data_IF_685144709515
#
_entry.id   IF_685144709515
#
_cell.length_a   1.000
_cell.length_b   1.000
_cell.length_c   1.000
_cell.angle_alpha   90.00
_cell.angle_beta   90.00
_cell.angle_gamma   90.00
#
_symmetry.space_group_name_H-M   'P 1'
#
loop_
_entity.id
_entity.type
_entity.pdbx_description
1 polymer ?
#
# COMPACT_ATOMS: atom_id res chain seq x y z
N UNK A 1 13.87 -7.90 23.10
CA UNK A 1 13.08 -7.18 22.14
C UNK A 1 11.74 -7.68 23.33
N UNK A 2 11.48 -8.62 23.76
CA UNK A 2 9.81 -9.05 24.50
C UNK A 2 9.61 -7.80 25.52
N UNK A 3 11.02 -8.02 26.71
CA UNK A 3 11.07 -7.18 27.43
C UNK A 3 10.84 -5.92 27.60
N UNK A 4 11.26 -5.68 26.21
CA UNK A 4 11.64 -3.85 26.37
C UNK A 4 10.25 -3.46 24.96
N UNK A 5 9.65 -4.07 24.78
CA UNK A 5 8.22 -4.06 23.99
C UNK A 5 7.38 -3.51 24.96
N UNK A 6 7.63 -4.81 26.27
CA UNK A 6 6.77 -5.05 27.12
C UNK A 6 6.07 -3.71 27.80
N UNK A 7 7.85 -2.75 28.27
CA UNK A 7 7.32 -1.86 29.31
C UNK A 7 7.78 -0.52 28.37
N UNK A 8 7.51 -0.35 27.06
CA UNK A 8 7.93 0.70 26.04
C UNK A 8 6.23 1.15 25.54
N UNK A 9 5.36 -0.28 25.64
CA UNK A 9 4.00 -0.31 24.79
C UNK A 9 3.32 1.05 25.92
N UNK A 10 2.71 1.04 27.18
CA UNK A 10 2.28 1.83 27.86
C UNK A 10 2.72 3.21 27.88
N UNK A 11 3.72 3.43 28.00
CA UNK A 11 4.81 4.90 27.96
C UNK A 11 4.80 5.47 26.36
N UNK A 12 4.82 4.81 25.18
CA UNK A 12 4.81 5.31 24.02
C UNK A 12 2.96 5.75 23.62
N UNK A 13 2.00 5.02 24.19
CA UNK A 13 0.39 5.97 24.62
C UNK A 13 0.18 6.86 24.83
N UNK A 14 1.15 6.95 26.39
CA UNK A 14 0.72 8.06 26.98
C UNK A 14 1.79 9.19 26.59
N UNK A 15 2.85 8.99 25.77
CA UNK A 15 3.44 10.18 25.38
C UNK A 15 3.05 10.01 23.72
N UNK A 16 1.97 9.74 23.46
CA UNK A 16 1.48 10.20 22.01
C UNK A 16 3.10 10.34 20.80
N UNK A 17 3.91 9.21 21.07
CA UNK A 17 5.34 8.70 20.64
C UNK A 17 4.64 7.41 19.26
N UNK A 18 5.24 7.93 18.01
CA UNK A 18 5.61 6.76 17.29
C UNK A 18 6.83 6.00 17.49
N UNK A 19 6.68 5.06 17.65
CA UNK A 19 7.97 4.14 17.62
C UNK A 19 7.87 3.41 16.00
N UNK A 20 9.41 3.76 15.13
CA UNK A 20 9.20 3.26 14.05
C UNK A 20 10.59 1.93 14.20
N UNK A 21 10.28 0.51 13.54
CA UNK A 21 11.10 -0.48 13.63
C UNK A 21 11.65 -0.39 12.17
N UNK A 22 12.96 -0.37 11.71
CA UNK A 22 13.42 -0.96 10.25
C UNK A 22 14.04 -2.45 10.78
N UNK A 23 13.52 -3.23 10.16
CA UNK A 23 14.09 -4.74 10.18
C UNK A 23 14.53 -5.28 8.67
N UNK A 24 15.71 -6.10 9.39
CA UNK A 24 16.12 -7.04 7.77
C UNK A 24 14.91 -8.20 7.87
N UNK A 25 15.01 -9.11 6.90
CA UNK A 25 14.11 -10.19 6.24
C UNK A 25 15.61 -11.06 6.47
N UNK A 26 15.64 -12.46 7.30
CA UNK A 26 16.63 -13.17 7.19
C UNK A 26 15.94 -14.82 6.69
N UNK A 27 16.56 -15.56 5.90
CA UNK A 27 15.91 -16.95 5.47
C UNK A 27 16.12 -17.41 6.59
N UNK A 28 14.88 -18.38 7.30
CA UNK A 28 15.65 -19.07 7.86
C UNK A 28 15.58 -20.74 7.51
N UNK A 29 16.22 -21.70 8.21
CA UNK A 29 17.21 -22.32 7.36
C UNK A 29 16.15 -23.66 7.97
N UNK A 30 15.22 -24.51 6.84
CA UNK A 30 14.33 -25.15 7.84
C UNK A 30 14.97 -26.62 7.94
N UNK A 31 14.91 -27.60 8.90
CA UNK A 31 15.76 -28.71 9.67
C UNK A 31 15.19 -29.45 8.66
N UNK A 32 13.70 -29.64 8.11
CA UNK A 32 13.01 -30.64 7.29
C UNK A 32 12.76 -30.44 6.06
N UNK A 33 13.86 -31.27 5.30
CA UNK A 33 13.73 -31.14 4.13
C UNK A 33 12.49 -31.18 3.84
N UNK A 34 11.84 -30.32 2.49
CA UNK A 34 10.44 -30.00 1.94
C UNK A 34 10.84 -28.93 0.89
N UNK A 35 10.31 -29.08 -0.56
CA UNK A 35 10.60 -28.39 -1.68
C UNK A 35 9.60 -27.23 -1.36
N UNK A 36 10.24 -26.34 -1.23
CA UNK A 36 9.66 -25.06 -0.90
C UNK A 36 10.13 -23.64 -0.57
N UNK A 37 10.49 -22.50 -0.82
CA UNK A 37 11.04 -21.11 -0.82
C UNK A 37 11.45 -21.40 0.65
N UNK A 38 12.80 -20.44 0.87
CA UNK A 38 12.55 -20.24 2.55
C UNK A 38 12.10 -19.45 2.81
N UNK A 39 11.47 -19.75 4.42
CA UNK A 39 10.66 -19.04 4.46
C UNK A 39 11.22 -17.53 5.49
N UNK A 40 10.76 -16.16 4.81
CA UNK A 40 10.67 -15.14 5.24
C UNK A 40 10.69 -14.97 6.72
N UNK A 41 11.92 -14.37 7.92
CA UNK A 41 11.83 -14.67 9.31
C UNK A 41 12.26 -12.95 9.53
N UNK A 42 11.53 -12.17 9.98
CA UNK A 42 12.16 -10.77 10.73
C UNK A 42 13.05 -11.34 12.05
N UNK A 43 13.94 -10.34 12.20
CA UNK A 43 15.10 -10.39 13.33
C UNK A 43 14.18 -9.92 14.26
N UNK A 44 14.57 -10.13 15.59
CA UNK A 44 14.13 -10.03 16.91
C UNK A 44 13.09 -11.30 17.53
N UNK A 45 12.75 -12.18 16.93
CA UNK A 45 11.75 -12.87 17.44
C UNK A 45 10.48 -12.40 17.40
N UNK A 46 9.67 -13.02 17.89
CA UNK A 46 7.61 -12.84 17.83
C UNK A 46 7.23 -11.97 18.61
N UNK A 47 8.06 -10.95 19.27
CA UNK A 47 7.25 -10.10 19.69
C UNK A 47 7.20 -8.82 18.91
N UNK A 48 8.42 -8.14 18.33
CA UNK A 48 7.44 -7.41 17.72
C UNK A 48 6.25 -7.25 16.29
N UNK A 49 5.95 -8.53 15.57
CA UNK A 49 4.85 -8.98 15.12
C UNK A 49 3.76 -9.01 15.68
N UNK A 50 3.61 -9.41 17.07
CA UNK A 50 2.78 -8.72 17.92
C UNK A 50 2.50 -7.37 18.59
N UNK A 51 3.48 -6.79 18.78
CA UNK A 51 3.40 -5.32 19.39
C UNK A 51 3.23 -4.61 18.85
N UNK A 52 3.55 -4.70 17.33
CA UNK A 52 2.92 -3.97 16.02
C UNK A 52 2.07 -3.33 15.87
N UNK A 53 1.23 -2.41 15.82
CA UNK A 53 0.11 -1.83 15.18
C UNK A 53 0.10 -1.93 13.64
N UNK A 54 0.82 -1.58 12.75
CA UNK A 54 1.19 -1.57 11.50
C UNK A 54 2.19 -2.21 10.85
N UNK A 55 2.48 -3.33 10.18
CA UNK A 55 3.46 -3.76 9.57
C UNK A 55 3.68 -3.76 8.33
N UNK A 56 4.77 -3.46 7.65
CA UNK A 56 4.74 -3.19 5.93
C UNK A 56 5.79 -3.66 5.72
N UNK A 57 5.76 -4.93 4.74
CA UNK A 57 6.61 -5.15 3.86
C UNK A 57 6.71 -5.04 2.40
N UNK A 58 8.22 -4.04 2.55
CA UNK A 58 8.91 -3.50 1.33
C UNK A 58 9.36 -3.98 0.26
N UNK A 59 9.18 -4.41 -0.64
CA UNK A 59 9.77 -5.09 -1.66
C UNK A 59 10.11 -4.23 -2.81
N UNK A 60 11.47 -3.90 -3.27
CA UNK A 60 11.96 -4.01 -4.34
C UNK A 60 10.92 -4.61 -6.10
N UNK A 61 10.25 -3.87 -6.84
CA UNK A 61 10.05 -4.30 -8.14
C UNK A 61 10.72 -4.41 -9.51
N UNK A 62 11.19 -3.24 -9.35
CA UNK A 62 12.24 -2.86 -10.86
C UNK A 62 13.00 -1.32 -10.54
N UNK A 63 13.20 -1.33 -11.63
CA UNK A 63 14.21 -0.01 -12.02
C UNK A 63 13.43 0.99 -12.49
N UNK A 64 13.44 2.41 -12.33
CA UNK A 64 12.71 3.23 -13.62
C UNK A 64 14.27 3.94 -14.29
N UNK A 65 13.74 3.93 -15.22
CA UNK A 65 15.28 3.67 -16.34
C UNK A 65 14.77 5.24 -17.21
N UNK A 66 15.48 6.20 -17.27
CA UNK A 66 15.36 7.04 -18.23
C UNK A 66 16.32 6.96 -19.08
N UNK A 67 15.92 6.97 -20.59
CA UNK A 67 17.30 6.17 -21.52
C UNK A 67 18.15 4.98 -21.11
N UNK A 68 19.30 5.24 -20.88
CA UNK A 68 19.90 4.12 -20.54
C UNK A 68 20.51 4.25 -18.54
N UNK A 69 20.33 5.36 -18.53
CA UNK A 69 20.49 5.94 -16.62
C UNK A 69 18.95 5.63 -15.93
N UNK A 70 19.59 4.88 -14.77
CA UNK A 70 18.66 3.98 -13.81
C UNK A 70 18.79 5.55 -12.71
N UNK A 71 17.58 6.26 -12.69
CA UNK A 71 16.95 7.16 -11.85
C UNK A 71 16.26 6.90 -10.93
N UNK A 72 15.15 5.56 -10.57
CA UNK A 72 15.39 5.62 -9.57
C UNK A 72 14.86 3.73 -9.30
N UNK A 73 14.05 3.59 -8.59
CA UNK A 73 13.22 1.91 -7.65
C UNK A 73 11.78 1.89 -7.16
N UNK A 74 11.35 1.21 -8.36
CA UNK A 74 9.72 1.12 -8.13
C UNK A 74 9.98 -0.02 -6.93
N UNK A 75 9.14 0.34 -5.71
CA UNK A 75 8.93 -0.21 -4.52
C UNK A 75 7.57 -0.70 -4.31
N UNK A 76 7.60 -2.16 -4.00
CA UNK A 76 5.81 -2.58 -3.84
C UNK A 76 5.92 -2.41 -2.26
N UNK A 77 4.96 -1.76 -1.40
CA UNK A 77 4.81 -1.61 0.00
C UNK A 77 3.25 -2.78 0.05
N UNK A 78 3.34 -3.95 0.94
CA UNK A 78 1.93 -4.86 1.21
C UNK A 78 1.98 -4.78 2.78
N UNK A 79 0.81 -4.27 3.47
CA UNK A 79 0.57 -4.29 4.47
C UNK A 79 0.54 -5.32 5.02
N UNK A 80 1.08 -6.15 6.07
CA UNK A 80 0.99 -7.43 6.40
C UNK A 80 0.19 -7.55 7.85
N UNK A 81 0.20 -6.70 8.18
CA UNK A 81 -0.23 -6.00 9.51
C UNK A 81 -1.22 -5.00 9.76
N UNK A 82 -2.13 -4.74 10.02
CA UNK A 82 -2.88 -3.12 10.71
C UNK A 82 -3.70 -3.12 11.59
N UNK A 83 -3.79 -2.58 12.73
CA UNK A 83 -4.62 -2.45 13.75
C UNK A 83 -5.88 -1.17 13.66
N UNK A 84 -5.39 -0.50 12.54
CA UNK A 84 -6.88 0.41 12.78
C UNK A 84 -7.15 0.39 11.49
N UNK A 85 -7.31 -0.10 10.49
CA UNK A 85 -7.95 -0.12 9.27
C UNK A 85 -7.88 -1.76 8.21
N UNK A 86 -8.59 -1.85 7.30
CA UNK A 86 -8.10 -3.73 6.69
C UNK A 86 -7.03 -3.64 6.32
N UNK A 87 -6.27 -4.79 6.89
CA UNK A 87 -4.73 -5.29 6.35
C UNK A 87 -4.79 -5.72 5.21
N UNK A 88 -3.89 -6.27 4.55
CA UNK A 88 -3.30 -6.83 3.43
C UNK A 88 -3.50 -5.81 1.70
N UNK A 89 -3.82 -4.26 1.82
CA UNK A 89 -3.48 -3.90 0.91
C UNK A 89 -1.72 -3.39 0.49
N UNK A 90 -2.06 -3.72 -0.74
CA UNK A 90 -0.77 -3.41 -1.46
C UNK A 90 -0.83 -2.12 -2.55
N UNK A 91 0.30 -1.16 -2.01
CA UNK A 91 0.71 -0.07 -2.71
C UNK A 91 2.24 -0.42 -3.22
N UNK A 92 2.14 0.54 -4.70
CA UNK A 92 2.94 1.10 -5.50
C UNK A 92 3.74 1.86 -5.10
N UNK A 93 4.71 2.18 -5.25
CA UNK A 93 5.86 3.63 -5.14
C UNK A 93 6.72 3.66 -5.68
N UNK A 94 7.09 5.11 -6.11
CA UNK A 94 8.32 5.38 -7.02
C UNK A 94 9.35 5.90 -6.22
N UNK A 95 10.45 5.57 -6.11
CA UNK A 95 11.48 6.16 -5.43
C UNK A 95 12.99 6.77 -6.53
N UNK A 96 12.94 7.89 -6.35
CA UNK A 96 13.62 8.56 -7.35
C UNK A 96 15.32 9.19 -6.50
N UNK A 97 16.04 8.61 -6.86
CA UNK A 97 17.56 8.74 -6.15
C UNK A 97 17.67 9.87 -5.97
N UNK A 98 17.68 10.58 -4.99
CA UNK A 98 18.37 11.96 -4.40
C UNK A 98 17.22 13.29 -4.25
N UNK A 99 16.19 12.21 -4.57
CA UNK A 99 14.95 13.18 -3.81
C UNK A 99 14.08 12.56 -3.50
N UNK A 100 14.17 11.39 -3.29
CA UNK A 100 13.23 10.26 -2.18
C UNK A 100 11.90 9.44 -3.30
N UNK A 101 10.49 9.63 -2.42
CA UNK A 101 9.46 9.10 -2.58
C UNK A 101 8.85 10.15 -3.67
N UNK A 102 8.62 10.13 -4.69
CA UNK A 102 7.62 10.95 -5.60
C UNK A 102 6.45 10.75 -5.43
N UNK A 103 6.19 11.73 -4.55
CA UNK A 103 4.30 12.13 -4.73
C UNK A 103 3.47 12.39 -6.05
N UNK A 104 4.29 13.46 -6.76
CA UNK A 104 3.61 13.42 -8.16
C UNK A 104 3.13 12.44 -8.71
N UNK A 105 4.05 11.46 -9.07
CA UNK A 105 3.77 9.71 -9.54
C UNK A 105 2.77 9.78 -9.07
N UNK A 106 2.38 9.62 -7.08
CA UNK A 106 1.81 8.84 -7.02
C UNK A 106 0.17 9.18 -6.99
N UNK A 107 0.16 10.89 -7.35
CA UNK A 107 -1.08 11.48 -7.61
C UNK A 107 -1.55 11.43 -9.37
N UNK A 108 -0.34 10.85 -9.94
CA UNK A 108 -0.49 10.88 -11.52
C UNK A 108 -1.70 9.28 -11.37
N UNK A 109 -0.83 8.28 -10.71
CA UNK A 109 -1.28 7.25 -10.90
C UNK A 109 -2.64 6.71 -10.13
N UNK A 110 -3.19 7.69 -9.06
CA UNK A 110 -4.32 7.36 -8.56
C UNK A 110 -5.33 8.49 -9.22
N UNK A 111 -5.11 9.32 -9.93
CA UNK A 111 -5.21 10.38 -10.58
C UNK A 111 -6.47 9.32 -11.79
N UNK A 112 -5.48 8.75 -12.28
CA UNK A 112 -5.66 8.05 -13.45
C UNK A 112 -6.74 6.53 -13.44
N UNK A 113 -6.55 6.02 -11.88
CA UNK A 113 -7.30 5.11 -11.51
C UNK A 113 -8.89 5.84 -11.07
N UNK A 114 -8.57 6.90 -10.58
CA UNK A 114 -9.84 7.06 -10.11
C UNK A 114 -10.71 8.22 -11.60
N UNK A 115 -9.98 8.15 -12.66
CA UNK A 115 -10.62 9.16 -13.74
C UNK A 115 -10.68 10.38 -13.84
N UNK A 116 -10.12 11.23 -13.26
CA UNK A 116 -9.84 12.21 -12.97
C UNK A 116 -8.70 13.03 -13.83
N UNK A 117 -7.30 11.90 -14.22
CA UNK A 117 -6.78 11.94 -15.56
C UNK A 117 -7.06 10.99 -16.50
N UNK A 118 -7.41 11.53 -17.79
CA UNK A 118 -7.47 10.42 -18.60
C UNK A 118 -6.61 10.29 -19.92
N UNK A 119 -6.15 9.07 -19.71
CA UNK A 119 -5.02 8.09 -20.20
C UNK A 119 -5.99 8.39 -22.06
N UNK A 120 -4.91 9.09 -23.28
CA UNK A 120 -5.38 8.93 -24.61
C UNK A 120 -4.21 8.46 -25.88
N UNK A 121 -4.10 7.07 -26.02
CA UNK A 121 -3.39 6.90 -26.76
C UNK A 121 -2.17 6.38 -26.74
N UNK A 122 -2.53 5.59 -25.11
CA UNK A 122 -0.95 4.84 -24.48
C UNK A 122 0.04 5.67 -23.86
N UNK A 123 0.66 7.32 -24.27
CA UNK A 123 1.21 7.74 -23.98
C UNK A 123 1.29 9.17 -23.76
N UNK A 124 -0.08 9.69 -24.25
CA UNK A 124 -0.77 11.42 -23.71
C UNK A 124 -1.99 10.86 -22.67
N UNK A 125 -1.59 11.99 -21.75
CA UNK A 125 -2.65 11.74 -20.52
C UNK A 125 -2.75 13.52 -20.44
N UNK A 126 -4.48 13.52 -19.98
CA UNK A 126 -5.06 14.96 -20.23
C UNK A 126 -5.81 15.22 -18.94
N UNK A 127 -5.78 16.26 -18.46
CA UNK A 127 -6.08 16.95 -17.21
C UNK A 127 -6.42 18.26 -17.56
N UNK A 128 -8.08 18.37 -16.91
CA UNK A 128 -8.84 19.34 -17.15
C UNK A 128 -8.48 20.45 -18.34
N UNK A 129 -8.76 19.48 -19.63
CA UNK A 129 -8.80 20.13 -21.03
C UNK A 129 -6.95 19.92 -21.40
N UNK A 130 -5.96 20.48 -20.58
CA UNK A 130 -4.38 20.28 -21.07
C UNK A 130 -4.00 19.15 -21.32
N UNK A 131 -3.47 18.81 -21.90
CA UNK A 131 -3.05 17.39 -22.95
C UNK A 131 -1.31 17.40 -22.64
N UNK A 132 -0.75 16.78 -21.91
CA UNK A 132 1.08 16.54 -21.59
C UNK A 132 1.36 15.01 -22.62
N UNK A 133 2.58 14.84 -22.41
CA UNK A 133 3.41 14.02 -23.27
C UNK A 133 3.72 12.92 -22.07
N UNK A 134 3.32 11.79 -21.61
CA UNK A 134 4.07 11.01 -20.54
C UNK A 134 3.75 11.91 -19.03
N UNK A 135 4.32 11.26 -18.25
CA UNK A 135 4.55 11.46 -17.27
C UNK A 135 4.91 12.72 -16.32
N UNK A 136 6.17 12.33 -17.48
CA UNK A 136 7.36 13.74 -16.65
C UNK A 136 6.71 14.53 -17.01
N UNK A 137 6.32 15.15 -18.27
CA UNK A 137 5.21 16.50 -18.44
C UNK A 137 4.52 17.26 -17.07
N UNK A 138 3.82 16.07 -16.93
CA UNK A 138 2.96 16.56 -15.61
C UNK A 138 3.92 16.33 -14.19
N UNK A 139 4.82 15.68 -14.08
CA UNK A 139 5.27 15.97 -13.06
C UNK A 139 5.74 17.55 -13.01
N UNK A 140 6.11 18.32 -14.43
CA UNK A 140 6.94 19.17 -14.51
C UNK A 140 5.94 20.43 -14.42
N UNK A 141 4.69 20.11 -14.75
CA UNK A 141 3.74 20.96 -14.90
C UNK A 141 2.90 20.76 -13.03
N UNK A 142 3.49 19.77 -12.65
CA UNK A 142 2.80 20.10 -11.04
C UNK A 142 3.83 20.78 -10.65
N UNK A 143 5.10 20.88 -10.47
CA UNK A 143 6.04 21.54 -9.77
C UNK A 143 5.94 23.13 -10.29
N UNK A 144 5.42 23.44 -11.23
CA UNK A 144 5.19 24.97 -11.84
C UNK A 144 3.93 25.32 -11.44
N UNK A 145 2.77 24.72 -10.82
CA UNK A 145 1.50 24.91 -10.78
C UNK A 145 1.35 24.23 -9.31
N UNK A 146 1.69 24.25 -8.47
CA UNK A 146 1.61 23.81 -6.94
C UNK A 146 0.27 23.66 -6.77
N UNK A 147 -0.87 24.88 -7.45
CA UNK A 147 -2.17 24.72 -6.55
C UNK A 147 -2.99 23.75 -7.36
N UNK A 148 -2.82 23.84 -8.86
CA UNK A 148 -3.32 22.58 -9.10
C UNK A 148 -3.81 21.48 -8.77
N UNK A 149 -1.87 21.09 -8.66
CA UNK A 149 -1.57 19.50 -7.43
C UNK A 149 -2.30 19.41 -6.37
N UNK A 150 -2.64 20.51 -5.76
CA UNK A 150 -2.95 20.41 -4.22
C UNK A 150 -4.56 20.49 -4.36
N UNK A 151 -5.28 21.00 -5.36
CA UNK A 151 -6.58 20.89 -5.91
C UNK A 151 -6.98 19.31 -5.85
N UNK A 152 -6.08 18.77 -7.05
CA UNK A 152 -6.26 17.14 -7.47
C UNK A 152 -6.10 16.33 -6.24
N UNK A 153 -5.00 16.98 -5.08
CA UNK A 153 -4.79 15.97 -4.26
C UNK A 153 -6.21 15.98 -2.84
N UNK A 154 -6.62 17.10 -3.06
CA UNK A 154 -7.69 17.49 -2.11
C UNK A 154 -9.35 16.52 -2.73
N UNK A 155 -9.57 16.65 -4.11
CA UNK A 155 -10.60 16.11 -4.87
C UNK A 155 -10.38 14.08 -4.58
N UNK A 156 -9.23 13.93 -4.49
CA UNK A 156 -8.48 12.72 -4.42
C UNK A 156 -8.74 12.16 -3.28
N UNK A 157 -8.45 12.83 -2.17
CA UNK A 157 -8.78 12.71 -0.43
C UNK A 157 -10.43 12.46 -0.42
N UNK A 158 -11.31 13.03 -0.50
CA UNK A 158 -12.70 13.09 -0.54
C UNK A 158 -13.21 12.17 -1.65
N UNK A 159 -13.43 11.59 -2.36
CA UNK A 159 -13.56 10.83 -3.41
C UNK A 159 -13.09 9.37 -2.33
N UNK A 160 -11.90 8.79 -1.74
CA UNK A 160 -11.41 7.93 -1.18
C UNK A 160 -11.78 7.48 -0.06
N UNK A 161 -11.79 8.68 0.67
CA UNK A 161 -12.65 8.90 2.12
C UNK A 161 -13.90 8.42 1.65
N UNK A 162 -14.99 8.78 0.34
CA UNK A 162 -16.38 8.23 0.34
C UNK A 162 -16.46 6.83 0.09
N UNK A 163 -15.56 6.40 -0.54
CA UNK A 163 -15.03 4.93 -0.94
C UNK A 163 -15.22 4.25 0.21
N UNK A 164 -13.83 4.59 0.95
CA UNK A 164 -14.50 3.93 2.15
C UNK A 164 -15.31 3.42 3.33
N UNK A 165 -16.20 4.55 3.09
CA UNK A 165 -17.54 4.87 4.11
C UNK A 165 -18.91 3.97 3.44
N UNK A 166 -18.56 3.57 1.80
CA UNK A 166 -19.49 3.03 1.06
C UNK A 166 -18.95 1.31 1.45
N UNK A 167 -17.65 0.79 1.55
CA UNK A 167 -17.23 -0.49 1.56
C UNK A 167 -17.23 -0.38 3.34
N UNK A 168 -17.31 0.39 3.92
CA UNK A 168 -17.73 -0.37 5.70
C UNK A 168 -19.12 -0.11 5.86
N UNK A 169 -20.54 -0.02 5.07
CA UNK A 169 -21.50 -0.17 5.11
C UNK A 169 -21.46 -1.66 4.35
N UNK A 170 -21.35 -2.09 3.40
CA UNK A 170 -21.58 -3.09 2.74
C UNK A 170 -20.56 -4.43 3.51
N UNK A 171 -19.78 -4.32 4.21
CA UNK A 171 -19.73 -5.55 5.07
C UNK A 171 -20.13 -5.63 6.66
N UNK A 172 -21.50 -4.75 6.98
CA UNK A 172 -21.85 -5.04 7.95
C UNK A 172 -23.83 -5.51 7.26
N UNK A 173 -24.10 -5.68 6.27
CA UNK A 173 -24.81 -6.77 6.06
C UNK A 173 -24.48 -8.55 6.25
N UNK A 174 -25.36 -8.94 6.73
CA UNK A 174 -25.41 -10.45 6.93
C UNK A 174 -25.47 -10.43 5.06
N UNK A 175 -24.53 -11.58 4.80
CA UNK A 175 -24.31 -12.69 3.64
C UNK A 175 -25.45 -13.69 3.19
N UNK A 176 -26.45 -13.17 2.74
CA UNK A 176 -27.76 -14.11 2.87
C UNK A 176 -27.49 -15.35 1.92
N UNK A 177 -25.92 -15.91 1.64
CA UNK A 177 -25.57 -16.87 0.82
C UNK A 177 -24.99 -17.92 1.35
N UNK A 178 -25.37 -18.56 2.84
CA UNK A 178 -25.03 -19.38 3.88
C UNK A 178 -26.34 -19.85 3.83
N UNK A 179 -27.48 -20.06 3.61
CA UNK A 179 -28.62 -20.71 3.99
C UNK A 179 -29.25 -21.61 3.01
N UNK A 180 -28.49 -21.73 1.87
CA UNK A 180 -29.28 -22.84 0.45
C UNK A 180 -28.78 -24.01 0.51
N UNK A 181 -27.35 -24.84 1.16
CA UNK A 181 -26.53 -25.28 1.07
C UNK A 181 -26.91 -26.83 2.13
N UNK A 182 -27.94 -26.95 2.98
CA UNK A 182 -28.07 -27.97 4.35
C UNK A 182 -29.89 -28.10 4.37
N UNK A 183 -30.15 -28.57 3.52
CA UNK A 183 -31.56 -29.42 3.14
C UNK A 183 -31.53 -29.86 2.12
N UNK A 184 -30.47 -31.32 1.81
CA UNK A 184 -30.97 -32.49 0.94
C UNK A 184 -30.01 -33.29 0.94
N UNK A 185 -29.86 -34.37 2.21
CA UNK A 185 -29.80 -35.66 2.16
C UNK A 185 -30.63 -36.06 3.88
N UNK A 186 -31.81 -37.07 3.62
CA UNK A 186 -32.12 -38.07 4.67
C UNK A 186 -33.68 -38.48 4.04
N UNK A 187 -33.31 -39.46 3.01
CA UNK A 187 -34.47 -40.16 2.83
C UNK A 187 -33.50 -41.67 1.87
N UNK A 188 -33.13 -42.52 2.54
CA UNK A 188 -32.91 -43.88 2.15
C UNK A 188 -32.31 -44.86 2.97
N UNK A 189 -32.78 -45.42 3.81
CA UNK A 189 -32.36 -47.12 4.21
C UNK A 189 -33.90 -46.98 5.96
#
# INVERSE_FOLDING_TARGET
>A
MSQALRKLSHSLSCSQTILIFVNQVRAKLNTFGGFGAPTEVTCGGNALKFYASVRLNTRPVGFIRKGEEVVGIQIQVKIVKNKHAPPFKTIQLELEFGKGISRDSEVIDLGSKHNLITKAGGSYYSIGGHKFNGKDAIKRYFHENEGVREELIMKLREMLQKELHKNDFQSNLPDERESEEEVVTEVEA
#
